data_IF_304355766691
#
_entry.id   IF_304355766691
#
_cell.length_a   1.000
_cell.length_b   1.000
_cell.length_c   1.000
_cell.angle_alpha   90.00
_cell.angle_beta   90.00
_cell.angle_gamma   90.00
#
_symmetry.space_group_name_H-M   'P 1'
#
loop_
_entity.id
_entity.type
_entity.pdbx_description
1 polymer ?
#
# COMPACT_ATOMS: atom_id res chain seq x y z
N UNK A 1 8.56 65.54 18.89
CA UNK A 1 7.07 64.94 18.93
C UNK A 1 6.45 65.74 17.96
N UNK A 2 5.71 65.02 16.85
CA UNK A 2 4.87 66.22 16.00
C UNK A 2 3.39 65.77 16.88
N UNK A 3 2.65 66.82 17.39
CA UNK A 3 1.68 67.73 18.25
C UNK A 3 0.51 66.81 16.92
N UNK A 4 -0.56 66.11 17.55
CA UNK A 4 -1.85 66.17 16.88
C UNK A 4 -2.80 67.31 17.54
N UNK A 5 -2.99 68.09 16.25
CA UNK A 5 -3.66 69.30 16.48
C UNK A 5 -4.93 68.71 16.34
N UNK A 6 -5.87 69.14 17.34
CA UNK A 6 -7.28 69.23 17.75
C UNK A 6 -8.20 69.94 16.69
N UNK A 7 -9.05 69.70 15.77
CA UNK A 7 -9.34 70.31 14.79
C UNK A 7 -10.45 71.21 15.78
N UNK A 8 -10.27 73.03 15.35
CA UNK A 8 -11.35 73.37 16.13
C UNK A 8 -12.76 73.12 15.96
N UNK A 9 -13.17 73.45 17.37
CA UNK A 9 -15.04 72.70 17.41
C UNK A 9 -15.82 74.09 16.91
N UNK A 10 -16.37 73.65 15.89
CA UNK A 10 -17.64 74.67 14.99
C UNK A 10 -18.07 74.86 16.66
N UNK A 11 -18.42 76.54 16.60
CA UNK A 11 -19.28 76.74 18.02
C UNK A 11 -21.01 76.25 17.59
N UNK A 12 -21.29 75.74 18.84
CA UNK A 12 -22.80 75.29 18.72
C UNK A 12 -23.22 73.98 18.64
N UNK A 13 -22.22 72.54 18.30
CA UNK A 13 -22.81 71.31 18.19
C UNK A 13 -21.97 70.79 19.24
N UNK A 14 -22.79 69.92 19.99
CA UNK A 14 -22.41 68.68 20.97
C UNK A 14 -20.93 68.05 20.62
N UNK A 15 -19.92 67.67 21.14
CA UNK A 15 -18.34 67.09 20.73
C UNK A 15 -19.08 65.94 20.54
N UNK A 16 -18.58 65.41 19.20
CA UNK A 16 -19.15 63.78 18.39
C UNK A 16 -18.53 62.61 19.49
N UNK A 17 -19.49 62.00 20.08
CA UNK A 17 -19.00 61.15 21.39
C UNK A 17 -17.77 59.76 20.07
N UNK A 18 -16.94 59.50 21.21
CA UNK A 18 -15.53 58.70 21.10
C UNK A 18 -16.69 57.50 20.06
N UNK A 19 -17.48 57.00 20.11
CA UNK A 19 -17.88 55.98 19.65
C UNK A 19 -18.35 56.52 17.99
N UNK A 20 -18.77 57.47 17.50
CA UNK A 20 -19.21 58.01 16.58
C UNK A 20 -18.11 58.22 15.65
N UNK A 21 -16.77 58.72 16.47
CA UNK A 21 -15.18 58.95 15.87
C UNK A 21 -14.87 57.64 15.63
N UNK A 22 -15.02 57.29 16.67
CA UNK A 22 -14.23 55.34 16.41
C UNK A 22 -15.17 54.98 15.17
N UNK A 23 -16.54 54.86 15.05
CA UNK A 23 -17.36 54.44 14.35
C UNK A 23 -17.08 54.61 12.34
N UNK A 24 -16.50 56.04 12.50
CA UNK A 24 -16.53 57.27 10.99
C UNK A 24 -14.80 56.69 10.65
N UNK A 25 -13.77 55.93 11.79
CA UNK A 25 -12.59 56.12 11.21
C UNK A 25 -12.41 54.63 11.40
N UNK A 26 -13.40 53.36 11.60
CA UNK A 26 -13.05 51.99 11.55
C UNK A 26 -12.89 51.50 10.29
N UNK A 27 -14.42 52.11 9.52
CA UNK A 27 -14.00 51.11 8.00
C UNK A 27 -12.92 51.79 7.72
N UNK A 28 -12.61 53.07 7.47
CA UNK A 28 -11.10 53.53 6.51
C UNK A 28 -9.90 53.00 7.28
N UNK A 29 -9.76 52.59 8.42
CA UNK A 29 -8.29 51.73 8.83
C UNK A 29 -8.71 50.25 8.63
N UNK A 30 -7.50 50.26 8.96
CA UNK A 30 -7.14 48.62 8.09
C UNK A 30 -6.66 47.89 9.53
N UNK A 31 -6.63 48.98 10.88
CA UNK A 31 -5.92 48.36 12.01
C UNK A 31 -6.51 46.87 12.34
N UNK A 32 -7.80 46.64 12.28
CA UNK A 32 -8.49 45.44 13.01
C UNK A 32 -8.15 44.49 12.43
N UNK A 33 -7.99 44.71 10.56
CA UNK A 33 -7.38 43.81 9.85
C UNK A 33 -6.05 43.29 10.22
N UNK A 34 -5.46 43.95 10.44
CA UNK A 34 -4.04 43.91 10.42
C UNK A 34 -3.55 42.79 12.26
N UNK A 35 -4.58 43.83 12.74
CA UNK A 35 -3.70 43.08 14.11
C UNK A 35 -5.11 41.58 14.40
N UNK A 36 -5.65 40.90 13.28
CA UNK A 36 -6.59 39.85 13.31
C UNK A 36 -7.80 39.95 13.74
N UNK A 37 -8.37 41.03 14.27
CA UNK A 37 -9.80 41.24 14.81
C UNK A 37 -11.09 41.49 13.77
N UNK A 38 -10.46 41.93 12.30
CA UNK A 38 -11.80 41.94 11.60
C UNK A 38 -11.19 40.07 10.89
N UNK A 39 -11.82 38.84 11.06
CA UNK A 39 -11.65 38.35 10.17
C UNK A 39 -12.31 38.06 8.76
N UNK A 40 -10.74 37.76 8.13
CA UNK A 40 -10.58 38.31 6.39
C UNK A 40 -11.53 36.36 6.77
N UNK A 41 -12.65 36.65 6.01
CA UNK A 41 -13.77 35.51 5.70
C UNK A 41 -12.87 34.66 5.50
N UNK A 42 -12.67 32.89 6.11
CA UNK A 42 -11.94 32.02 5.60
C UNK A 42 -12.00 31.55 4.46
N UNK A 43 -11.01 32.02 3.31
CA UNK A 43 -11.09 31.46 1.85
C UNK A 43 -11.93 30.01 1.79
N UNK A 44 -12.77 29.72 1.69
CA UNK A 44 -13.73 28.55 1.80
C UNK A 44 -12.87 27.83 0.59
N UNK A 45 -12.05 27.94 -0.11
CA UNK A 45 -11.51 27.50 -1.24
C UNK A 45 -10.51 26.83 -0.88
N UNK A 46 -9.77 27.47 0.13
CA UNK A 46 -8.66 26.60 0.30
C UNK A 46 -8.63 25.20 1.33
N UNK A 47 -9.96 25.51 2.52
CA UNK A 47 -10.18 24.04 2.91
C UNK A 47 -11.03 22.75 2.17
N UNK A 48 -11.83 23.19 1.30
CA UNK A 48 -12.36 22.53 -0.11
C UNK A 48 -11.35 21.92 -0.82
N UNK A 49 -10.11 22.62 -0.92
CA UNK A 49 -8.94 22.06 -1.34
C UNK A 49 -8.04 21.02 -1.02
N UNK A 50 -8.01 21.12 0.12
CA UNK A 50 -7.37 20.01 1.41
C UNK A 50 -8.55 19.01 1.36
N UNK A 51 -9.28 19.10 1.66
CA UNK A 51 -10.68 18.36 1.60
C UNK A 51 -10.59 17.45 0.43
N UNK A 52 -10.58 17.84 -0.81
CA UNK A 52 -10.68 17.38 -2.28
C UNK A 52 -9.34 16.20 -2.27
N UNK A 53 -8.40 16.96 -2.30
CA UNK A 53 -7.16 16.20 -1.62
C UNK A 53 -6.95 15.07 -0.91
N UNK A 54 -7.31 15.12 0.52
CA UNK A 54 -7.35 14.01 1.40
C UNK A 54 -8.35 12.94 0.95
N UNK A 55 -9.69 13.22 -0.08
CA UNK A 55 -10.93 12.39 -0.40
C UNK A 55 -9.59 11.47 -1.10
N UNK A 56 -8.68 12.20 -2.42
CA UNK A 56 -8.54 11.93 -3.31
C UNK A 56 -7.09 10.24 -2.97
N UNK A 57 -6.58 11.01 -1.52
CA UNK A 57 -5.46 10.06 -1.50
C UNK A 57 -5.72 9.18 -0.24
N UNK A 58 -6.98 8.90 0.44
CA UNK A 58 -7.92 8.04 0.71
C UNK A 58 -8.61 7.10 -0.32
N UNK A 59 -8.65 7.65 -1.71
CA UNK A 59 -9.00 6.64 -2.66
C UNK A 59 -8.10 6.10 -3.15
N UNK A 60 -7.00 6.65 -3.40
CA UNK A 60 -5.70 5.99 -3.49
C UNK A 60 -5.18 4.88 -2.63
N UNK A 61 -4.74 5.61 -1.62
CA UNK A 61 -4.75 4.49 -0.33
C UNK A 61 -5.53 2.98 -0.32
N UNK A 62 -7.53 3.21 -0.51
CA UNK A 62 -7.75 1.83 -0.69
C UNK A 62 -7.59 1.28 -1.82
N UNK A 63 -7.19 1.71 -3.03
CA UNK A 63 -7.20 1.33 -4.60
C UNK A 63 -5.66 0.13 -4.09
N UNK A 64 -4.88 0.72 -3.80
CA UNK A 64 -3.22 0.11 -3.28
C UNK A 64 -3.37 -1.02 -2.19
N UNK A 65 -4.46 -0.72 -1.18
CA UNK A 65 -4.59 -1.80 -0.44
C UNK A 65 -5.58 -3.07 -1.19
N UNK A 66 -6.60 -2.88 -2.13
CA UNK A 66 -7.25 -3.69 -2.60
C UNK A 66 -5.84 -4.45 -3.57
N UNK A 67 -5.07 -3.68 -4.25
CA UNK A 67 -3.87 -4.47 -4.96
C UNK A 67 -3.01 -5.07 -4.13
N UNK A 68 -3.00 -5.09 -3.10
CA UNK A 68 -1.79 -5.22 -2.35
C UNK A 68 -2.45 -7.03 -2.16
N UNK A 69 -3.73 -6.64 -1.77
CA UNK A 69 -4.80 -8.18 -1.34
C UNK A 69 -4.86 -9.10 -1.99
N UNK A 70 -4.89 -8.64 -3.57
CA UNK A 70 -4.82 -9.24 -4.76
C UNK A 70 -3.93 -9.70 -4.81
N UNK A 71 -2.75 -9.08 -4.63
CA UNK A 71 -1.13 -9.57 -5.23
C UNK A 71 -0.77 -10.59 -3.64
N UNK A 72 -1.57 -10.50 -2.70
CA UNK A 72 -0.93 -11.47 -1.10
C UNK A 72 -1.96 -13.23 -1.70
N UNK A 73 -3.05 -12.87 -2.00
CA UNK A 73 -4.04 -14.22 -2.91
C UNK A 73 -3.51 -14.40 -3.84
N UNK A 74 -3.00 -13.84 -4.52
CA UNK A 74 -2.08 -14.76 -5.90
C UNK A 74 -0.93 -15.15 -5.52
N UNK A 75 0.00 -14.61 -4.48
CA UNK A 75 1.32 -15.67 -4.03
C UNK A 75 1.04 -16.66 -2.92
N UNK A 76 -0.22 -16.49 -2.36
CA UNK A 76 -0.61 -18.01 -1.77
C UNK A 76 -1.32 -18.83 -2.72
N UNK A 77 -1.95 -18.60 -3.76
CA UNK A 77 -2.16 -19.39 -4.61
C UNK A 77 -1.00 -20.44 -5.32
N UNK A 78 0.22 -19.36 -5.70
CA UNK A 78 1.15 -19.76 -6.14
C UNK A 78 1.69 -21.03 -5.24
N UNK A 79 2.28 -20.58 -3.91
CA UNK A 79 2.61 -21.34 -2.80
C UNK A 79 2.34 -22.65 -2.43
N UNK A 80 0.79 -22.44 -2.84
CA UNK A 80 -0.13 -23.66 -2.52
C UNK A 80 0.00 -24.37 -3.78
N UNK A 81 0.54 -24.11 -4.90
CA UNK A 81 0.18 -25.25 -6.18
C UNK A 81 2.21 -25.35 -6.24
N UNK A 82 3.14 -24.77 -5.44
CA UNK A 82 4.32 -25.22 -5.62
C UNK A 82 4.28 -26.32 -4.34
N UNK A 83 3.76 -25.99 -3.70
CA UNK A 83 3.67 -27.34 -2.38
C UNK A 83 2.89 -29.03 -2.55
N UNK A 84 1.68 -28.68 -3.61
CA UNK A 84 1.16 -29.63 -4.52
C UNK A 84 2.20 -30.25 -5.36
N UNK A 85 2.71 -29.65 -6.18
CA UNK A 85 4.16 -29.77 -7.27
C UNK A 85 5.21 -30.73 -6.31
N UNK A 86 5.44 -30.30 -5.54
CA UNK A 86 6.59 -30.74 -4.89
C UNK A 86 5.94 -32.05 -4.00
N UNK A 87 5.14 -32.32 -3.54
CA UNK A 87 4.67 -33.59 -2.95
C UNK A 87 4.40 -34.83 -4.06
N UNK A 88 4.01 -34.18 -5.39
CA UNK A 88 3.95 -35.02 -6.63
C UNK A 88 5.64 -35.41 -7.17
N UNK A 89 6.15 -34.66 -6.78
CA UNK A 89 7.44 -35.01 -7.34
C UNK A 89 8.26 -35.86 -6.57
N UNK A 90 8.12 -35.21 -4.75
CA UNK A 90 8.23 -36.79 -4.41
C UNK A 90 7.75 -37.56 -4.15
N UNK A 91 6.72 -37.75 -4.33
CA UNK A 91 5.73 -39.67 -4.88
C UNK A 91 6.27 -40.26 -6.12
N UNK A 92 6.84 -38.94 -7.54
CA UNK A 92 7.54 -39.55 -8.43
C UNK A 92 8.85 -39.85 -8.25
N UNK A 93 9.42 -39.61 -7.22
CA UNK A 93 10.80 -39.65 -7.17
C UNK A 93 11.09 -41.35 -6.84
N UNK A 94 10.14 -41.49 -5.34
CA UNK A 94 9.86 -42.52 -4.75
C UNK A 94 9.40 -43.51 -5.49
N UNK A 95 8.60 -43.56 -6.43
CA UNK A 95 8.21 -44.62 -7.19
C UNK A 95 9.18 -45.07 -8.35
N UNK A 96 10.44 -44.05 -8.83
CA UNK A 96 11.27 -44.34 -9.88
C UNK A 96 12.38 -45.17 -8.84
N UNK A 97 12.26 -44.68 -7.56
CA UNK A 97 13.40 -45.68 -6.71
C UNK A 97 12.93 -47.07 -6.78
N UNK A 98 11.97 -47.11 -6.72
CA UNK A 98 11.22 -48.49 -6.44
C UNK A 98 11.49 -49.45 -7.74
N UNK A 99 10.98 -48.83 -8.59
CA UNK A 99 11.20 -49.26 -10.40
C UNK A 99 13.00 -49.58 -10.21
N UNK A 100 13.98 -48.89 -9.85
CA UNK A 100 14.94 -49.01 -9.73
C UNK A 100 15.79 -50.09 -9.48
N UNK A 101 15.07 -50.20 -8.23
CA UNK A 101 15.67 -51.46 -6.88
C UNK A 101 14.73 -52.52 -7.84
N UNK A 102 13.48 -53.05 -8.58
CA UNK A 102 12.77 -53.82 -8.88
C UNK A 102 13.56 -54.35 -10.61
N UNK A 103 13.93 -53.47 -11.58
CA UNK A 103 14.77 -53.52 -12.27
C UNK A 103 16.02 -54.23 -12.23
N UNK A 104 17.02 -53.81 -11.08
CA UNK A 104 18.19 -54.16 -10.53
C UNK A 104 18.12 -55.87 -10.26
N UNK A 105 16.99 -56.10 -9.38
CA UNK A 105 16.63 -57.56 -8.53
C UNK A 105 16.13 -58.37 -9.95
N UNK A 106 15.08 -57.75 -10.97
CA UNK A 106 15.02 -58.63 -12.22
C UNK A 106 16.23 -59.25 -13.37
N UNK A 107 17.44 -57.97 -13.11
CA UNK A 107 18.67 -58.19 -13.85
C UNK A 107 19.34 -59.73 -13.48
N UNK A 108 19.48 -59.17 -12.29
CA UNK A 108 20.23 -60.22 -11.16
C UNK A 108 19.95 -61.65 -11.26
N UNK A 109 18.44 -61.90 -11.23
CA UNK A 109 17.89 -63.25 -11.53
C UNK A 109 18.31 -63.70 -13.27
N UNK A 110 17.77 -62.75 -14.20
CA UNK A 110 18.27 -62.87 -15.32
C UNK A 110 19.67 -63.67 -15.27
N UNK A 111 20.66 -62.57 -14.63
CA UNK A 111 22.07 -63.07 -14.74
C UNK A 111 22.43 -64.65 -14.09
N UNK A 112 21.63 -65.04 -12.80
CA UNK A 112 21.41 -65.85 -12.56
C UNK A 112 21.08 -67.16 -13.43
N UNK A 113 19.77 -67.16 -13.59
CA UNK A 113 19.42 -67.67 -14.77
C UNK A 113 20.58 -67.96 -15.92
N UNK A 114 20.38 -67.17 -16.48
CA UNK A 114 21.54 -67.22 -18.10
C UNK A 114 22.37 -68.22 -17.13
N UNK A 115 23.57 -68.00 -16.08
CA UNK A 115 24.32 -69.04 -15.40
C UNK A 115 24.31 -70.42 -15.63
N UNK A 116 23.12 -70.63 -14.99
CA UNK A 116 22.40 -71.62 -14.86
C UNK A 116 22.49 -72.40 -15.94
N UNK A 117 21.96 -71.92 -17.49
CA UNK A 117 21.74 -72.53 -18.52
C UNK A 117 23.01 -72.73 -19.31
N UNK A 118 23.72 -71.93 -19.09
CA UNK A 118 25.39 -72.15 -19.30
C UNK A 118 26.06 -73.67 -18.91
N UNK A 119 25.72 -73.73 -17.64
CA UNK A 119 25.59 -74.58 -16.85
C UNK A 119 25.58 -76.14 -17.19
N UNK A 120 23.79 -76.01 -18.01
CA UNK A 120 23.62 -77.55 -17.79
C UNK A 120 23.87 -77.59 -19.76
N UNK A 121 24.45 -76.46 -20.40
CA UNK A 121 24.61 -76.97 -21.60
C UNK A 121 25.94 -77.38 -21.79
N UNK A 122 26.77 -76.93 -21.02
CA UNK A 122 27.93 -77.41 -20.47
C UNK A 122 27.81 -78.92 -20.44
N UNK A 123 27.22 -79.41 -19.64
CA UNK A 123 27.42 -80.62 -19.33
C UNK A 123 26.61 -81.58 -20.05
N UNK A 124 25.87 -81.42 -21.13
CA UNK A 124 25.33 -82.38 -22.36
C UNK A 124 26.73 -82.25 -23.29
N UNK A 125 27.70 -82.09 -23.40
CA UNK A 125 28.64 -81.94 -24.07
C UNK A 125 29.83 -82.95 -23.81
N UNK A 126 29.09 -83.39 -22.78
CA UNK A 126 30.46 -84.90 -22.66
C UNK A 126 29.35 -85.88 -22.66
#
# INVERSE_FOLDING_TARGET
MRAIVAEPTEEGQDPKSAIDVVAEVLPKSKFLRNVGLEGVAPKKSATTAIQARVQELEAEVQAERQGAEALRCQIEYQQNRLEALASKFEESEAANKKQQEELESLKKQGEETNSILRRLLNLNKD
#
